data_IF_608398546982
#
_entry.id   IF_608398546982
#
_cell.length_a   1.000
_cell.length_b   1.000
_cell.length_c   1.000
_cell.angle_alpha   90.00
_cell.angle_beta   90.00
_cell.angle_gamma   90.00
#
_symmetry.space_group_name_H-M   'P 1'
#
loop_
_entity.id
_entity.type
_entity.pdbx_description
1 polymer ?
#
# COMPACT_ATOMS: atom_id res chain seq x y z
N UNK A 1 15.62 17.28 4.23
CA UNK A 1 15.79 15.95 4.99
C UNK A 1 16.00 14.50 4.48
N UNK A 2 15.44 14.41 3.26
CA UNK A 2 15.67 13.21 2.37
C UNK A 2 17.45 13.27 1.85
N UNK A 3 17.29 14.58 1.38
CA UNK A 3 19.01 15.01 0.72
C UNK A 3 20.14 14.81 1.63
N UNK A 4 19.81 14.65 2.79
CA UNK A 4 20.75 14.30 3.72
C UNK A 4 21.04 12.70 3.97
N UNK A 5 19.47 12.22 4.18
CA UNK A 5 19.62 10.71 4.48
C UNK A 5 20.21 9.89 3.02
N UNK A 6 19.88 10.57 1.68
CA UNK A 6 21.14 10.03 0.61
C UNK A 6 22.19 10.17 0.49
N UNK A 7 22.98 11.28 1.11
CA UNK A 7 24.18 11.79 1.20
C UNK A 7 24.65 10.73 2.34
N UNK A 8 24.05 10.56 3.68
CA UNK A 8 24.48 9.51 4.27
C UNK A 8 24.51 8.12 3.99
N UNK A 9 23.52 7.24 2.99
CA UNK A 9 23.63 6.19 1.93
C UNK A 9 25.01 6.50 1.18
N UNK A 10 24.87 7.60 0.51
CA UNK A 10 26.56 7.46 -0.04
C UNK A 10 27.66 7.40 0.42
N UNK A 11 27.84 8.04 1.33
CA UNK A 11 28.89 7.88 2.59
C UNK A 11 28.84 6.83 2.90
N UNK A 12 28.20 6.15 3.12
CA UNK A 12 28.12 4.84 3.61
C UNK A 12 28.59 3.61 2.64
N UNK A 13 28.00 3.69 1.41
CA UNK A 13 28.24 3.07 0.41
C UNK A 13 29.84 2.86 -0.03
N UNK A 14 30.09 4.37 -0.37
CA UNK A 14 31.41 4.69 -0.09
C UNK A 14 32.48 4.39 0.43
N UNK A 15 32.41 4.04 1.94
CA UNK A 15 33.16 3.30 2.76
C UNK A 15 33.35 2.03 3.09
N UNK A 16 32.10 1.20 2.40
CA UNK A 16 32.34 -0.20 1.86
C UNK A 16 32.85 -0.52 0.97
N UNK A 17 32.93 0.68 -0.31
CA UNK A 17 33.86 0.20 -1.07
C UNK A 17 35.46 -0.08 -0.60
N UNK A 18 35.80 1.47 -0.15
CA UNK A 18 36.98 1.71 0.54
C UNK A 18 37.64 0.18 1.15
N UNK A 19 36.57 -0.18 2.05
CA UNK A 19 36.78 -0.79 3.30
C UNK A 19 37.01 -2.14 2.23
N UNK A 20 36.61 -2.65 0.90
CA UNK A 20 36.18 -3.47 0.40
C UNK A 20 37.76 -3.92 0.11
N UNK A 21 38.16 -2.58 -1.24
CA UNK A 21 39.64 -2.89 -1.34
C UNK A 21 40.97 -2.80 -0.49
N UNK A 22 40.60 -2.41 0.87
CA UNK A 22 41.85 -2.75 1.40
C UNK A 22 42.15 -4.04 2.30
N UNK A 23 40.83 -5.01 2.19
CA UNK A 23 40.33 -6.16 2.46
C UNK A 23 41.31 -7.37 1.23
N UNK A 24 40.98 -6.94 0.22
CA UNK A 24 41.10 -7.46 -1.08
C UNK A 24 42.94 -6.94 -1.00
N UNK A 25 43.62 -6.13 -0.65
CA UNK A 25 44.89 -5.82 -0.80
C UNK A 25 45.32 -6.41 0.07
N UNK A 26 44.68 -6.47 1.61
CA UNK A 26 45.20 -7.37 2.67
C UNK A 26 45.29 -9.09 2.48
N UNK A 27 44.18 -9.51 1.64
CA UNK A 27 44.52 -10.54 1.32
C UNK A 27 45.66 -10.95 0.12
N UNK A 28 45.85 -10.17 -0.82
CA UNK A 28 46.98 -10.06 -1.54
C UNK A 28 48.24 -10.09 -1.29
N UNK A 29 48.37 -9.59 -0.07
CA UNK A 29 49.43 -9.26 0.73
C UNK A 29 49.96 -10.14 1.70
N UNK A 30 48.82 -10.43 2.11
CA UNK A 30 49.33 -12.42 2.61
C UNK A 30 49.48 -13.66 1.76
N UNK A 31 48.62 -13.23 0.89
CA UNK A 31 49.09 -14.71 -0.23
C UNK A 31 50.16 -13.96 -1.24
N UNK A 32 50.76 -13.02 -0.43
CA UNK A 32 52.49 -12.83 -1.69
C UNK A 32 53.48 -12.87 -0.60
N UNK A 33 52.70 -12.92 0.98
CA UNK A 33 53.77 -13.24 2.14
C UNK A 33 54.10 -14.90 2.48
N UNK A 34 52.95 -15.29 1.73
CA UNK A 34 52.78 -16.90 2.04
C UNK A 34 53.75 -17.43 1.13
N UNK A 35 53.41 -16.89 -0.28
CA UNK A 35 54.41 -17.69 -0.94
C UNK A 35 56.01 -17.30 -1.12
N UNK A 36 56.39 -16.12 -0.72
CA UNK A 36 57.81 -16.00 0.12
C UNK A 36 58.21 -16.86 0.68
N UNK A 37 57.06 -17.16 1.57
CA UNK A 37 57.33 -18.22 2.87
C UNK A 37 57.90 -19.40 2.18
N UNK A 38 57.14 -19.46 1.49
CA UNK A 38 57.20 -21.03 0.54
C UNK A 38 58.55 -21.75 -0.21
N UNK A 39 58.92 -20.28 -1.17
CA UNK A 39 60.17 -20.00 -1.66
C UNK A 39 61.29 -19.89 -1.32
N UNK A 40 61.33 -19.14 0.19
CA UNK A 40 62.56 -18.76 1.36
C UNK A 40 63.05 -20.39 1.81
N UNK A 41 61.40 -21.66 2.04
CA UNK A 41 61.82 -22.93 2.41
C UNK A 41 62.13 -23.47 1.51
N UNK A 42 61.93 -23.70 0.04
CA UNK A 42 62.19 -24.56 -1.02
C UNK A 42 64.01 -24.27 -1.28
N UNK A 43 64.35 -22.93 -0.92
CA UNK A 43 65.50 -22.91 -0.70
C UNK A 43 66.66 -23.43 0.31
N UNK A 44 66.14 -23.37 1.24
CA UNK A 44 66.01 -24.52 2.46
C UNK A 44 66.48 -25.72 2.44
N UNK A 45 65.30 -26.45 1.64
CA UNK A 45 65.54 -27.44 1.26
C UNK A 45 66.53 -28.23 0.52
N UNK A 46 66.64 -27.45 -0.74
CA UNK A 46 67.53 -27.67 -1.61
C UNK A 46 69.62 -27.25 -1.25
N UNK A 47 69.47 -26.16 -0.52
CA UNK A 47 70.76 -25.92 0.22
C UNK A 47 71.52 -27.69 0.68
N UNK A 48 70.49 -28.35 1.35
CA UNK A 48 71.23 -29.94 2.10
C UNK A 48 71.88 -31.17 1.65
N UNK A 49 71.91 -30.68 0.41
CA UNK A 49 71.96 -31.68 -0.43
C UNK A 49 73.88 -31.32 -1.00
N UNK A 50 74.13 -30.31 -1.01
CA UNK A 50 75.69 -30.35 -1.86
C UNK A 50 76.82 -28.78 -1.18
N UNK A 51 77.69 -29.33 -0.42
CA UNK A 51 79.37 -28.67 -0.36
C UNK A 51 79.89 -29.66 0.33
N UNK A 52 80.37 -30.57 -0.35
CA UNK A 52 81.77 -31.03 0.25
C UNK A 52 82.73 -30.03 -0.03
N UNK A 53 84.26 -29.58 0.53
CA UNK A 53 85.07 -29.19 -0.12
C UNK A 53 84.92 -27.44 0.28
N UNK A 54 85.72 -27.25 1.31
CA UNK A 54 87.27 -26.15 1.49
C UNK A 54 86.67 -24.94 1.07
N UNK A 55 87.33 -24.48 2.25
CA UNK A 55 87.77 -23.05 2.34
C UNK A 55 87.76 -21.79 3.59
N UNK A 56 88.43 -22.34 4.05
CA UNK A 56 89.15 -21.29 5.69
C UNK A 56 89.22 -19.83 5.57
N UNK A 57 87.83 -19.56 6.60
CA UNK A 57 88.19 -18.63 7.34
C UNK A 57 87.64 -18.32 8.70
N UNK A 58 88.64 -18.01 9.85
CA UNK A 58 88.18 -17.55 11.02
C UNK A 58 88.18 -16.63 11.46
N UNK A 59 86.49 -16.31 12.14
CA UNK A 59 86.58 -15.27 13.09
C UNK A 59 85.78 -15.88 14.19
N UNK A 60 86.51 -14.99 15.55
CA UNK A 60 86.70 -15.67 16.73
C UNK A 60 85.56 -14.90 17.92
N UNK A 61 84.89 -15.32 18.67
CA UNK A 61 84.88 -15.23 20.08
C UNK A 61 83.33 -14.29 20.23
N UNK A 62 82.19 -14.53 21.12
CA UNK A 62 82.46 -14.53 22.78
C UNK A 62 81.40 -15.00 23.08
N UNK A 63 81.76 -15.82 24.20
CA UNK A 63 81.13 -16.15 25.28
C UNK A 63 81.78 -16.82 26.57
N UNK A 64 80.87 -15.44 27.12
CA UNK A 64 81.64 -15.45 28.93
C UNK A 64 80.08 -14.99 29.79
N UNK A 65 79.46 -15.26 30.43
CA UNK A 65 79.91 -16.58 32.03
C UNK A 65 78.82 -16.21 32.64
N UNK A 66 78.48 -17.43 33.03
CA UNK A 66 78.93 -17.63 34.84
C UNK A 66 77.87 -18.84 35.52
N UNK A 67 78.10 -20.10 35.83
CA UNK A 67 78.31 -20.58 37.27
C UNK A 67 77.32 -20.58 37.89
N UNK A 68 76.42 -22.06 38.44
CA UNK A 68 77.54 -22.58 39.18
C UNK A 68 76.36 -24.14 39.86
N UNK A 69 76.58 -25.00 39.65
CA UNK A 69 76.30 -26.13 40.03
C UNK A 69 76.88 -27.49 40.51
N UNK A 70 77.73 -27.58 41.56
CA UNK A 70 78.43 -28.78 41.84
C UNK A 70 78.07 -30.24 42.02
N UNK A 71 78.92 -31.02 40.84
CA UNK A 71 79.33 -32.02 41.88
C UNK A 71 78.63 -33.05 42.25
N UNK A 72 78.35 -34.28 42.19
CA UNK A 72 78.41 -35.65 42.38
C UNK A 72 78.87 -36.46 41.37
N UNK A 73 80.35 -37.09 41.16
CA UNK A 73 80.79 -37.85 40.22
C UNK A 73 81.28 -39.72 41.63
N UNK A 74 80.09 -40.22 40.97
CA UNK A 74 79.65 -41.64 41.59
C UNK A 74 80.75 -42.46 40.21
N UNK A 75 81.75 -43.08 40.37
CA UNK A 75 82.40 -43.93 39.67
C UNK A 75 81.85 -45.20 39.74
N UNK A 76 81.57 -45.81 38.76
CA UNK A 76 81.62 -46.96 38.40
C UNK A 76 80.80 -47.57 37.11
N UNK A 77 81.87 -48.54 36.47
CA UNK A 77 81.36 -49.54 35.24
C UNK A 77 81.43 -48.61 33.52
N UNK A 78 82.35 -49.42 32.74
CA UNK A 78 81.72 -49.40 31.22
C UNK A 78 81.12 -48.49 30.47
N UNK A 79 81.79 -48.05 29.74
CA UNK A 79 82.43 -48.46 28.50
C UNK A 79 81.74 -48.79 27.48
N UNK A 80 80.11 -48.87 27.08
CA UNK A 80 79.35 -49.06 26.46
C UNK A 80 78.15 -47.40 26.41
N UNK A 81 78.61 -46.72 26.91
CA UNK A 81 77.88 -45.51 26.77
C UNK A 81 77.82 -44.36 25.66
N UNK A 82 78.49 -44.56 24.59
CA UNK A 82 78.93 -43.68 23.80
C UNK A 82 77.43 -43.76 22.40
N UNK A 83 77.01 -45.32 22.19
CA UNK A 83 76.29 -45.91 21.59
C UNK A 83 74.93 -45.37 21.93
N UNK A 84 74.37 -45.40 23.36
CA UNK A 84 73.22 -44.86 23.62
C UNK A 84 73.15 -43.73 24.26
N UNK A 85 74.09 -42.78 24.39
CA UNK A 85 74.08 -41.62 24.19
C UNK A 85 73.94 -41.17 22.87
N UNK A 86 74.26 -41.32 21.65
CA UNK A 86 74.08 -41.47 20.11
C UNK A 86 72.50 -41.95 19.75
N UNK A 87 72.06 -42.71 20.40
CA UNK A 87 70.54 -42.94 20.06
C UNK A 87 69.84 -41.91 20.88
N UNK A 88 70.11 -41.93 22.33
CA UNK A 88 68.82 -41.16 23.23
C UNK A 88 69.18 -39.49 22.32
N UNK A 89 70.50 -38.92 22.20
CA UNK A 89 69.85 -37.85 20.90
C UNK A 89 69.75 -37.55 19.83
N UNK A 90 69.61 -38.92 18.95
CA UNK A 90 68.69 -38.91 17.86
C UNK A 90 67.55 -38.84 18.20
N UNK A 91 66.68 -39.39 18.94
CA UNK A 91 65.76 -39.78 19.40
C UNK A 91 65.48 -38.55 19.63
N UNK A 92 66.09 -37.53 20.75
CA UNK A 92 65.76 -36.48 21.16
C UNK A 92 65.33 -35.68 19.64
N UNK A 93 66.58 -35.60 18.77
CA UNK A 93 66.51 -34.81 18.00
C UNK A 93 65.21 -35.12 16.39
N UNK A 94 65.22 -36.26 16.67
CA UNK A 94 63.39 -36.58 15.96
C UNK A 94 62.19 -36.28 16.84
N UNK A 95 62.14 -36.15 18.38
CA UNK A 95 61.40 -35.47 19.17
C UNK A 95 60.98 -33.72 18.62
N UNK A 96 62.47 -33.41 18.87
CA UNK A 96 62.75 -32.18 18.51
C UNK A 96 61.57 -31.38 17.00
N UNK A 97 62.36 -32.17 16.05
CA UNK A 97 61.80 -32.27 14.29
C UNK A 97 59.86 -32.51 14.97
N UNK A 98 59.79 -33.69 15.52
CA UNK A 98 58.31 -33.60 15.62
C UNK A 98 57.27 -32.46 16.44
N UNK A 99 57.60 -31.99 17.08
CA UNK A 99 57.29 -30.60 18.32
C UNK A 99 57.39 -29.58 16.74
N UNK A 100 58.68 -29.40 16.54
CA UNK A 100 58.74 -28.20 14.89
C UNK A 100 58.02 -28.78 14.10
N UNK A 101 57.72 -29.59 13.99
CA UNK A 101 57.05 -29.74 12.85
C UNK A 101 54.88 -29.29 13.17
N UNK A 102 54.89 -29.96 14.67
CA UNK A 102 53.42 -29.70 14.99
C UNK A 102 53.12 -28.30 15.36
N UNK A 103 54.35 -27.62 15.93
CA UNK A 103 54.42 -25.75 15.85
C UNK A 103 54.38 -25.48 14.90
N UNK A 104 54.67 -25.64 13.65
CA UNK A 104 54.79 -25.11 11.84
C UNK A 104 53.22 -25.03 11.97
N UNK A 105 52.55 -26.84 11.89
CA UNK A 105 50.83 -27.04 11.47
C UNK A 105 50.31 -26.13 12.44
N UNK A 106 50.28 -25.85 13.32
CA UNK A 106 49.73 -25.20 14.36
C UNK A 106 49.71 -23.82 14.04
N UNK A 107 50.95 -23.36 13.58
CA UNK A 107 51.00 -22.04 13.19
C UNK A 107 50.35 -21.41 11.68
N UNK A 108 50.07 -22.68 10.60
CA UNK A 108 49.98 -22.40 9.29
C UNK A 108 48.10 -22.22 9.76
N UNK A 109 47.62 -22.96 10.56
CA UNK A 109 46.22 -23.58 10.82
C UNK A 109 45.68 -21.81 11.92
N UNK A 110 46.67 -21.68 12.48
CA UNK A 110 46.12 -20.17 13.30
C UNK A 110 46.34 -19.02 12.45
N UNK A 111 46.82 -19.04 11.46
CA UNK A 111 47.00 -17.92 10.36
C UNK A 111 45.65 -18.14 9.28
N UNK A 112 45.62 -19.37 8.83
CA UNK A 112 43.96 -19.67 8.32
C UNK A 112 42.93 -18.97 9.02
N UNK A 113 42.85 -19.65 10.47
CA UNK A 113 41.34 -19.11 11.15
C UNK A 113 41.49 -17.83 11.26
N UNK A 114 42.59 -16.90 11.40
CA UNK A 114 42.71 -15.52 11.74
C UNK A 114 42.23 -14.67 10.17
N UNK A 115 42.32 -15.16 9.24
CA UNK A 115 41.78 -15.24 7.77
C UNK A 115 40.47 -15.34 7.98
N UNK A 116 39.86 -16.42 8.21
CA UNK A 116 38.25 -16.42 8.29
C UNK A 116 37.96 -15.82 9.15
N UNK A 117 38.36 -15.74 10.15
CA UNK A 117 37.98 -14.55 11.44
C UNK A 117 37.69 -13.21 10.61
N UNK A 118 38.78 -12.74 9.76
CA UNK A 118 38.52 -11.68 9.07
C UNK A 118 37.60 -11.72 8.09
N UNK A 119 37.66 -12.47 7.58
CA UNK A 119 36.89 -12.99 6.07
C UNK A 119 35.05 -12.41 6.55
N UNK A 120 34.94 -13.47 7.85
CA UNK A 120 33.32 -13.55 8.44
C UNK A 120 33.42 -12.32 9.37
N UNK A 121 33.82 -11.65 9.94
CA UNK A 121 33.89 -10.41 10.71
C UNK A 121 33.29 -9.71 9.53
N UNK A 122 33.88 -9.07 8.20
CA UNK A 122 33.82 -8.61 6.94
C UNK A 122 31.75 -8.74 6.52
N UNK A 123 31.72 -10.23 6.65
CA UNK A 123 30.64 -10.45 5.72
C UNK A 123 29.56 -9.80 6.98
N UNK A 124 29.66 -10.03 8.48
CA UNK A 124 29.11 -9.74 9.63
C UNK A 124 28.71 -8.54 9.21
N UNK A 125 29.37 -7.33 8.91
CA UNK A 125 29.73 -5.74 8.75
C UNK A 125 28.66 -5.53 8.08
N UNK A 126 29.29 -6.13 6.64
CA UNK A 126 28.29 -6.27 5.72
C UNK A 126 26.61 -6.12 5.68
N UNK A 127 26.18 -7.53 6.25
CA UNK A 127 24.64 -7.82 6.69
C UNK A 127 24.15 -6.87 7.74
N UNK A 128 24.76 -6.13 8.86
CA UNK A 128 24.63 -4.86 9.89
C UNK A 128 24.05 -3.80 8.55
N UNK A 129 25.11 -3.44 8.10
CA UNK A 129 24.98 -2.50 6.74
C UNK A 129 23.63 -2.26 5.92
N UNK A 130 23.48 -3.79 5.59
CA UNK A 130 22.15 -3.82 4.69
C UNK A 130 20.79 -4.25 5.61
N UNK A 131 21.44 -4.46 6.61
CA UNK A 131 20.00 -4.26 7.73
C UNK A 131 19.55 -3.43 7.95
N UNK A 132 20.43 -1.93 8.29
CA UNK A 132 20.41 -0.96 8.67
C UNK A 132 19.42 -0.05 7.61
N UNK A 133 19.93 -0.34 6.16
CA UNK A 133 19.09 0.45 4.97
C UNK A 133 17.94 -0.25 4.92
N UNK A 134 17.89 -1.66 5.33
CA UNK A 134 16.26 -2.18 5.01
C UNK A 134 15.46 -1.45 6.04
N UNK A 135 16.13 -1.47 7.27
CA UNK A 135 15.04 -0.75 8.70
C UNK A 135 14.99 0.93 8.20
N UNK A 136 15.83 2.08 7.50
CA UNK A 136 15.78 3.21 7.16
C UNK A 136 14.21 2.99 5.75
N UNK A 137 14.48 2.30 5.02
CA UNK A 137 13.54 1.92 4.01
C UNK A 137 12.22 1.60 4.62
N UNK A 138 12.18 1.10 5.44
CA UNK A 138 10.80 0.41 6.03
C UNK A 138 10.54 1.62 6.64
N UNK A 139 10.97 2.11 7.74
CA UNK A 139 10.50 3.72 8.34
C UNK A 139 10.33 4.50 7.53
N UNK A 140 10.79 4.75 6.27
CA UNK A 140 10.25 6.07 5.24
C UNK A 140 8.87 5.60 4.81
N UNK A 141 8.97 4.08 3.98
CA UNK A 141 7.86 3.00 3.34
C UNK A 141 6.60 3.22 4.51
N UNK A 142 6.94 3.31 5.93
CA UNK A 142 5.82 3.44 6.59
C UNK A 142 5.15 5.26 6.87
N UNK A 143 6.38 6.30 7.02
CA UNK A 143 5.92 7.88 6.67
C UNK A 143 4.75 7.83 5.71
N UNK A 144 5.14 7.65 4.44
CA UNK A 144 4.75 7.50 2.99
C UNK A 144 3.48 6.83 2.85
N UNK A 145 2.79 5.71 3.70
CA UNK A 145 1.89 4.66 4.04
C UNK A 145 0.91 6.00 4.72
N UNK A 146 1.28 6.41 5.67
CA UNK A 146 0.80 7.02 6.40
C UNK A 146 -0.01 8.19 5.82
N UNK A 147 0.40 8.45 4.93
CA UNK A 147 1.16 10.31 4.34
C UNK A 147 -0.36 10.07 3.10
N UNK A 148 -0.37 8.91 2.33
CA UNK A 148 -1.47 8.49 1.26
C UNK A 148 -2.61 7.52 2.12
N UNK A 149 -2.65 7.84 3.38
CA UNK A 149 -3.78 7.41 4.32
C UNK A 149 -4.50 8.57 4.47
N UNK A 150 -4.22 9.57 5.02
CA UNK A 150 -4.53 11.04 5.30
C UNK A 150 -4.64 11.71 4.13
N UNK A 151 -4.28 11.68 3.02
CA UNK A 151 -4.56 12.21 1.41
C UNK A 151 -6.05 11.03 1.10
N UNK A 152 -5.91 10.17 1.11
CA UNK A 152 -6.99 9.12 0.71
C UNK A 152 -8.47 9.61 1.81
N UNK A 153 -8.00 9.56 2.91
CA UNK A 153 -9.23 10.26 4.03
C UNK A 153 -9.54 11.84 3.91
N UNK A 154 -8.87 12.86 3.61
CA UNK A 154 -8.87 13.69 2.58
C UNK A 154 -10.23 13.72 1.01
N UNK A 155 -9.42 13.06 0.18
CA UNK A 155 -10.29 12.98 -0.64
C UNK A 155 -11.56 12.29 -0.98
N UNK A 156 -11.88 11.51 0.10
CA UNK A 156 -12.98 10.57 0.45
C UNK A 156 -14.32 11.95 1.07
N UNK A 157 -13.77 12.88 2.11
CA UNK A 157 -14.33 14.19 2.68
C UNK A 157 -14.34 14.84 1.49
N UNK A 158 -14.09 14.89 0.50
CA UNK A 158 -14.10 15.89 -0.79
C UNK A 158 -14.98 15.19 -1.53
N UNK A 159 -15.16 14.00 -1.39
CA UNK A 159 -16.10 13.24 -2.47
C UNK A 159 -17.71 13.23 -1.79
N UNK A 160 -17.54 12.69 -0.60
CA UNK A 160 -18.86 12.61 -0.10
C UNK A 160 -19.74 14.31 0.22
N UNK A 161 -18.93 15.64 0.07
CA UNK A 161 -19.64 16.83 0.01
C UNK A 161 -19.88 17.53 -1.40
N UNK A 162 -18.92 16.86 -2.36
CA UNK A 162 -19.28 17.31 -3.69
C UNK A 162 -20.86 15.69 -3.92
N UNK A 163 -20.69 14.70 -3.69
CA UNK A 163 -22.34 13.72 -3.63
C UNK A 163 -23.28 14.90 -2.92
N UNK A 164 -23.28 15.61 -2.08
CA UNK A 164 -24.31 16.20 -1.30
C UNK A 164 -24.42 17.07 -2.19
N UNK A 165 -23.51 18.24 -2.60
CA UNK A 165 -23.77 19.39 -3.64
C UNK A 165 -24.79 19.19 -4.71
N UNK A 166 -24.16 17.26 -5.18
CA UNK A 166 -25.08 17.01 -6.26
C UNK A 166 -26.39 16.38 -6.21
N UNK A 167 -26.62 16.05 -4.94
CA UNK A 167 -27.92 15.87 -4.52
C UNK A 167 -29.06 16.92 -4.47
N UNK A 168 -27.93 18.32 -3.58
CA UNK A 168 -28.94 19.42 -4.03
C UNK A 168 -29.32 20.07 -5.09
N UNK A 169 -28.32 20.16 -6.08
CA UNK A 169 -28.80 20.95 -7.18
C UNK A 169 -29.61 19.94 -7.85
N UNK A 170 -29.80 18.51 -7.91
CA UNK A 170 -30.37 17.41 -8.53
C UNK A 170 -31.58 17.73 -8.18
N UNK A 171 -31.97 17.90 -6.48
CA UNK A 171 -33.05 17.91 -6.49
C UNK A 171 -34.03 19.30 -6.66
N UNK A 172 -33.25 20.19 -6.40
CA UNK A 172 -33.08 22.09 -7.51
C UNK A 172 -34.29 21.95 -9.02
N UNK A 173 -33.11 21.30 -9.55
CA UNK A 173 -33.40 20.81 -10.81
C UNK A 173 -34.73 19.94 -11.03
N UNK A 174 -34.62 19.21 -10.13
CA UNK A 174 -36.72 18.16 -9.87
C UNK A 174 -37.69 19.19 -9.96
N UNK A 175 -37.28 19.61 -8.43
CA UNK A 175 -38.58 20.86 -8.21
C UNK A 175 -38.81 21.63 -9.24
N UNK A 176 -37.97 22.27 -9.63
CA UNK A 176 -37.90 23.30 -10.82
C UNK A 176 -38.70 22.33 -12.34
N UNK A 177 -38.32 21.88 -12.56
CA UNK A 177 -39.12 20.92 -13.80
C UNK A 177 -40.30 20.25 -13.34
N UNK A 178 -40.91 19.79 -12.15
CA UNK A 178 -42.31 19.78 -11.16
C UNK A 178 -43.14 21.16 -10.86
N UNK A 179 -42.53 22.17 -10.89
CA UNK A 179 -42.78 23.43 -11.07
C UNK A 179 -43.28 23.97 -12.47
N UNK A 180 -42.45 23.58 -13.24
CA UNK A 180 -42.56 24.20 -15.32
C UNK A 180 -44.23 22.92 -15.20
N UNK A 181 -43.87 21.65 -14.84
CA UNK A 181 -45.26 20.45 -15.32
C UNK A 181 -46.17 21.11 -14.53
N UNK A 182 -46.69 21.64 -13.58
CA UNK A 182 -47.68 21.93 -12.39
C UNK A 182 -48.57 22.95 -13.38
N UNK A 183 -47.21 24.54 -14.01
CA UNK A 183 -47.78 25.54 -14.60
C UNK A 183 -47.97 25.17 -15.82
N UNK A 184 -48.55 23.64 -16.70
CA UNK A 184 -48.70 23.21 -17.80
C UNK A 184 -47.93 24.00 -18.80
N UNK A 185 -46.19 23.86 -18.66
CA UNK A 185 -45.40 24.32 -19.47
C UNK A 185 -44.57 22.93 -19.83
N UNK A 186 -43.98 23.50 -20.74
CA UNK A 186 -42.71 22.11 -21.66
C UNK A 186 -41.60 22.48 -22.33
N UNK A 187 -40.53 22.38 -21.69
CA UNK A 187 -39.25 22.98 -22.71
C UNK A 187 -39.38 22.59 -23.49
N UNK A 188 -39.40 22.88 -24.54
CA UNK A 188 -38.93 22.83 -26.20
C UNK A 188 -37.07 23.47 -26.63
N UNK A 189 -36.64 22.77 -27.61
CA UNK A 189 -35.67 22.88 -28.47
C UNK A 189 -35.74 24.26 -29.32
N UNK A 190 -34.85 25.03 -28.72
CA UNK A 190 -34.85 25.75 -30.04
C UNK A 190 -33.64 25.72 -30.76
N UNK A 191 -33.44 24.86 -31.64
CA UNK A 191 -32.07 24.88 -32.26
C UNK A 191 -32.03 26.43 -33.55
N UNK A 192 -31.32 26.37 -33.55
CA UNK A 192 -30.06 27.50 -34.35
C UNK A 192 -30.06 27.10 -35.42
N UNK A 193 -29.93 28.03 -36.86
CA UNK A 193 -29.94 27.11 -38.19
C UNK A 193 -28.33 26.44 -38.27
N UNK A 194 -27.76 26.33 -37.67
CA UNK A 194 -26.71 25.35 -37.56
C UNK A 194 -26.45 24.23 -36.41
N UNK A 195 -27.47 24.41 -35.67
CA UNK A 195 -28.12 22.59 -35.60
C UNK A 195 -27.40 22.38 -34.06
N UNK A 196 -26.18 23.77 -34.01
CA UNK A 196 -25.19 23.38 -32.32
C UNK A 196 -25.39 23.95 -31.47
N UNK A 197 -26.12 25.08 -31.49
CA UNK A 197 -26.72 25.82 -29.72
C UNK A 197 -28.08 25.63 -29.82
N UNK A 198 -28.37 24.82 -28.80
CA UNK A 198 -29.91 24.29 -28.86
C UNK A 198 -30.41 25.37 -27.47
N UNK A 199 -30.69 26.79 -27.61
CA UNK A 199 -31.53 27.37 -26.52
C UNK A 199 -32.56 26.68 -26.36
N UNK A 200 -33.29 26.83 -24.78
CA UNK A 200 -34.62 26.28 -24.05
C UNK A 200 -35.45 27.26 -23.77
N UNK A 201 -36.89 27.14 -24.62
CA UNK A 201 -37.93 27.53 -24.49
C UNK A 201 -39.18 27.28 -23.64
N UNK A 202 -39.82 27.50 -22.94
CA UNK A 202 -41.29 27.35 -22.21
C UNK A 202 -42.22 27.52 -23.11
N UNK A 203 -43.10 26.67 -23.31
CA UNK A 203 -44.62 27.07 -24.21
C UNK A 203 -45.02 25.96 -23.27
N UNK A 204 -46.96 26.22 -23.50
CA UNK A 204 -47.85 25.23 -22.85
C UNK A 204 -47.84 23.88 -24.18
N UNK A 205 -48.37 23.22 -23.44
CA UNK A 205 -48.37 21.52 -23.76
C UNK A 205 -49.10 22.02 -24.84
N UNK A 206 -50.04 22.76 -25.30
CA UNK A 206 -50.74 22.02 -26.22
C UNK A 206 -50.16 23.34 -27.45
N UNK A 207 -49.06 24.00 -26.96
CA UNK A 207 -48.12 25.39 -28.00
C UNK A 207 -47.09 24.00 -28.59
N UNK A 208 -46.67 22.99 -27.89
CA UNK A 208 -45.88 22.12 -28.18
C UNK A 208 -45.96 20.87 -29.13
N UNK A 209 -47.18 20.61 -28.67
CA UNK A 209 -48.22 19.80 -29.78
C UNK A 209 -48.00 20.29 -30.85
N UNK A 210 -48.56 21.39 -30.97
CA UNK A 210 -49.07 22.12 -32.15
C UNK A 210 -47.45 22.37 -32.82
N UNK A 211 -46.27 22.77 -32.57
CA UNK A 211 -45.06 23.03 -32.88
C UNK A 211 -44.79 21.57 -33.34
N UNK A 212 -44.88 20.75 -32.97
CA UNK A 212 -44.68 18.80 -33.24
C UNK A 212 -45.32 18.75 -34.65
N UNK A 213 -46.39 19.30 -35.32
CA UNK A 213 -46.89 19.07 -36.46
C UNK A 213 -46.48 19.47 -37.85
N UNK A 214 -45.21 20.67 -37.96
CA UNK A 214 -44.57 20.97 -38.20
C UNK A 214 -43.02 20.90 -38.41
N UNK A 215 -42.45 20.70 -39.67
CA UNK A 215 -41.26 20.91 -39.09
C UNK A 215 -40.01 21.78 -39.40
N UNK A 216 -39.34 21.81 -38.96
CA UNK A 216 -37.98 23.12 -39.04
C UNK A 216 -37.59 23.74 -37.72
N UNK A 217 -37.01 25.08 -37.58
CA UNK A 217 -36.58 25.51 -36.31
C UNK A 217 -37.96 26.13 -36.11
N UNK A 218 -37.79 26.95 -34.29
CA UNK A 218 -38.66 26.86 -34.11
C UNK A 218 -39.42 28.53 -34.78
N UNK A 219 -38.76 29.36 -35.23
CA UNK A 219 -39.12 30.59 -35.95
C UNK A 219 -39.69 29.98 -37.28
N UNK A 220 -38.75 29.09 -37.91
CA UNK A 220 -39.57 28.10 -39.52
C UNK A 220 -40.67 27.81 -39.20
N UNK A 221 -41.24 27.32 -38.03
CA UNK A 221 -42.89 26.56 -37.65
C UNK A 221 -43.60 27.77 -37.23
N UNK A 222 -43.30 28.64 -37.01
CA UNK A 222 -44.22 29.94 -36.57
C UNK A 222 -44.31 31.04 -37.66
N UNK A 223 -43.55 30.87 -38.52
CA UNK A 223 -43.81 31.63 -40.02
C UNK A 223 -44.79 30.52 -40.88
N UNK A 224 -44.47 29.10 -40.74
CA UNK A 224 -45.52 28.44 -41.38
C UNK A 224 -46.75 28.53 -41.25
N UNK A 225 -47.06 28.56 -39.62
CA UNK A 225 -48.47 28.88 -39.16
C UNK A 225 -48.79 30.71 -39.25
N UNK A 226 -47.76 31.21 -39.25
CA UNK A 226 -48.42 32.64 -39.57
C UNK A 226 -49.18 32.87 -41.44
N UNK A 227 -48.43 32.04 -42.24
CA UNK A 227 -48.68 32.28 -43.63
C UNK A 227 -50.01 31.23 -43.22
N UNK A 228 -49.77 30.46 -43.01
CA UNK A 228 -51.65 29.51 -43.14
C UNK A 228 -52.64 29.90 -42.21
N UNK A 229 -52.38 30.81 -41.30
CA UNK A 229 -53.32 31.55 -40.95
C UNK A 229 -53.73 32.76 -41.80
N UNK A 230 -52.87 33.34 -42.50
CA UNK A 230 -53.11 34.38 -43.07
C UNK A 230 -53.89 34.00 -44.68
N UNK A 231 -54.21 32.31 -45.06
CA UNK A 231 -54.42 31.89 -46.12
C UNK A 231 -56.06 31.63 -45.58
N UNK A 232 -56.12 31.08 -44.64
CA UNK A 232 -57.43 30.30 -43.82
C UNK A 232 -58.33 32.16 -43.97
N UNK A 233 -57.75 33.04 -43.42
CA UNK A 233 -58.78 34.33 -43.14
C UNK A 233 -59.04 34.91 -44.45
N UNK A 234 -58.16 34.85 -45.29
CA UNK A 234 -58.43 35.24 -46.90
C UNK A 234 -59.37 34.28 -47.40
N UNK A 235 -59.42 32.97 -47.18
CA UNK A 235 -60.66 32.23 -47.79
C UNK A 235 -62.18 32.20 -46.85
N UNK A 236 -61.76 32.72 -45.65
CA UNK A 236 -63.00 33.02 -44.66
C UNK A 236 -63.59 34.27 -45.17
N UNK A 237 -62.77 35.11 -45.38
CA UNK A 237 -62.92 36.71 -45.86
C UNK A 237 -64.07 36.67 -47.90
N UNK A 238 -63.43 35.17 -47.93
CA UNK A 238 -63.92 35.17 -49.53
C UNK A 238 -65.69 34.31 -49.30
N UNK A 239 -65.93 33.79 -48.48
CA UNK A 239 -66.97 32.91 -47.97
C UNK A 239 -67.74 33.84 -47.54
N UNK A 240 -67.19 34.47 -46.50
CA UNK A 240 -68.59 35.70 -46.19
C UNK A 240 -69.06 36.47 -47.33
N UNK A 241 -67.84 37.28 -48.03
CA UNK A 241 -68.10 37.44 -48.93
C UNK A 241 -69.15 37.18 -50.48
N UNK A 242 -69.42 35.65 -50.46
CA UNK A 242 -70.23 34.43 -51.19
C UNK A 242 -71.00 34.15 -50.42
N UNK A 243 -71.01 34.47 -48.96
CA UNK A 243 -72.46 34.20 -47.99
C UNK A 243 -73.39 35.51 -48.14
N UNK A 244 -72.76 36.75 -47.90
CA UNK A 244 -73.37 38.12 -48.01
C UNK A 244 -74.26 38.35 -49.64
N UNK A 245 -73.52 37.85 -50.51
CA UNK A 245 -74.02 37.76 -51.86
C UNK A 245 -75.52 36.72 -52.20
N UNK A 246 -75.19 35.44 -51.40
CA UNK A 246 -76.07 34.64 -51.27
C UNK A 246 -77.99 35.26 -50.13
N UNK A 247 -77.48 35.44 -49.25
CA UNK A 247 -78.21 36.25 -48.11
C UNK A 247 -78.92 37.43 -48.88
N UNK A 248 -78.00 37.79 -49.65
CA UNK A 248 -78.88 38.89 -50.52
C UNK A 248 -80.01 38.76 -51.71
N UNK A 249 -80.15 37.27 -52.00
CA UNK A 249 -80.24 36.57 -52.85
C UNK A 249 -81.33 35.70 -52.11
N UNK A 250 -81.50 34.99 -50.99
CA UNK A 250 -82.29 34.15 -50.30
C UNK A 250 -82.94 34.71 -49.41
N UNK A 251 -84.04 35.72 -49.33
CA UNK A 251 -85.34 35.63 -48.72
C UNK A 251 -86.19 34.72 -48.86
N UNK A 252 -86.56 33.82 -48.35
CA UNK A 252 -87.97 33.12 -47.95
C UNK A 252 -87.95 31.67 -47.46
N UNK A 253 -88.65 31.46 -46.38
CA UNK A 253 -88.37 30.35 -45.50
C UNK A 253 -87.94 29.66 -45.02
N UNK A 254 -88.31 29.16 -43.68
CA UNK A 254 -88.96 28.92 -43.01
C UNK A 254 -88.99 28.03 -41.84
N UNK A 255 -89.28 28.32 -40.34
CA UNK A 255 -89.00 27.10 -39.07
C UNK A 255 -89.22 26.14 -39.40
N UNK A 256 -88.54 25.10 -38.55
CA UNK A 256 -88.95 24.28 -37.46
C UNK A 256 -88.12 23.57 -36.58
N UNK A 257 -88.94 23.63 -35.53
CA UNK A 257 -88.31 23.42 -34.65
C UNK A 257 -88.83 21.65 -34.46
N UNK A 258 -87.22 20.91 -34.32
CA UNK A 258 -87.55 18.97 -34.14
C UNK A 258 -87.21 18.78 -32.18
N UNK A 259 -88.13 18.85 -31.75
CA UNK A 259 -87.97 17.67 -30.57
C UNK A 259 -88.01 16.34 -30.81
N UNK A 260 -87.24 15.63 -30.34
CA UNK A 260 -86.59 14.53 -30.79
C UNK A 260 -85.45 14.19 -29.82
N UNK A 261 -85.30 14.18 -28.52
CA UNK A 261 -85.43 12.62 -28.02
C UNK A 261 -85.50 11.97 -26.91
N UNK A 262 -86.69 11.53 -26.39
CA UNK A 262 -86.90 11.47 -25.00
C UNK A 262 -86.09 9.91 -24.52
N UNK A 263 -86.20 8.82 -25.75
CA UNK A 263 -85.85 7.75 -25.92
C UNK A 263 -83.73 7.29 -25.63
N UNK A 264 -83.61 8.41 -26.82
CA UNK A 264 -82.17 8.58 -26.50
C UNK A 264 -81.27 9.13 -25.15
N UNK A 265 -82.10 9.60 -24.40
CA UNK A 265 -81.34 10.40 -23.02
C UNK A 265 -81.95 9.18 -22.17
N UNK A 266 -82.96 8.33 -22.13
CA UNK A 266 -82.62 7.38 -21.09
C UNK A 266 -81.59 6.07 -21.24
N UNK A 267 -80.97 6.18 -22.99
CA UNK A 267 -80.24 4.90 -23.10
C UNK A 267 -78.39 5.98 -23.00
N UNK A 268 -78.64 6.84 -22.92
CA UNK A 268 -77.29 7.93 -22.35
C UNK A 268 -76.79 7.77 -20.78
N UNK A 269 -78.55 8.14 -20.03
CA UNK A 269 -78.58 7.94 -18.78
C UNK A 269 -77.87 6.56 -18.38
N UNK A 270 -78.44 5.35 -18.88
CA UNK A 270 -78.42 4.11 -18.73
C UNK A 270 -76.61 4.04 -18.87
N UNK A 271 -75.83 3.82 -19.85
CA UNK A 271 -74.71 4.15 -20.21
C UNK A 271 -73.76 5.06 -19.52
N UNK A 272 -74.36 6.25 -18.86
CA UNK A 272 -73.53 7.16 -17.78
C UNK A 272 -73.61 6.36 -16.48
N UNK A 273 -75.01 5.54 -16.17
CA UNK A 273 -74.42 4.91 -15.12
C UNK A 273 -74.34 3.48 -14.69
N UNK A 274 -73.71 2.90 -16.09
CA UNK A 274 -72.61 2.00 -15.93
C UNK A 274 -71.15 2.68 -16.40
N UNK A 275 -70.94 3.60 -16.34
CA UNK A 275 -69.38 4.05 -16.62
C UNK A 275 -69.10 4.53 -15.14
N UNK A 276 -70.44 4.88 -14.35
CA UNK A 276 -70.01 5.73 -12.89
C UNK A 276 -69.59 4.15 -12.16
N UNK A 277 -70.84 2.81 -12.12
CA UNK A 277 -70.65 2.02 -11.62
C UNK A 277 -69.27 1.32 -11.69
N UNK A 278 -68.27 1.67 -13.30
CA UNK A 278 -67.18 0.81 -13.37
C UNK A 278 -66.30 1.95 -12.85
N UNK A 279 -66.06 2.87 -12.59
CA UNK A 279 -65.47 3.94 -12.21
C UNK A 279 -65.12 3.77 -10.44
N UNK A 280 -66.78 3.33 -10.25
CA UNK A 280 -67.03 3.40 -8.54
C UNK A 280 -66.26 1.78 -8.25
N UNK A 281 -66.41 0.82 -8.91
CA UNK A 281 -65.32 -0.51 -8.93
C UNK A 281 -63.84 -0.14 -8.79
N UNK A 282 -63.73 1.11 -9.73
CA UNK A 282 -62.04 0.74 -10.06
C UNK A 282 -61.31 2.07 -8.88
N UNK A 283 -62.15 2.75 -8.65
CA UNK A 283 -61.79 3.31 -7.50
C UNK A 283 -61.70 2.84 -5.74
N UNK A 284 -62.80 1.91 -5.93
CA UNK A 284 -62.88 1.36 -4.45
C UNK A 284 -61.36 -0.16 -4.91
N UNK A 285 -61.25 -0.37 -6.24
CA UNK A 285 -59.91 -1.50 -6.06
C UNK A 285 -58.65 -0.38 -5.87
N UNK A 286 -58.11 0.45 -6.38
CA UNK A 286 -57.37 1.71 -5.78
C UNK A 286 -57.32 1.81 -4.43
N UNK A 287 -58.20 1.83 -3.94
CA UNK A 287 -58.33 2.21 -2.13
C UNK A 287 -58.13 1.30 -1.26
N UNK A 288 -58.42 0.12 -2.12
CA UNK A 288 -57.69 -1.05 -1.47
C UNK A 288 -56.22 -1.79 -1.39
N UNK A 289 -56.14 -1.37 -2.78
CA UNK A 289 -54.28 -1.13 -3.04
C UNK A 289 -53.60 -0.22 -2.71
N UNK A 290 -54.34 0.93 -2.33
CA UNK A 290 -53.38 2.46 -1.39
C UNK A 290 -53.06 1.59 0.03
N UNK A 291 -54.26 1.17 1.02
CA UNK A 291 -54.25 0.35 2.11
C UNK A 291 -53.14 -0.47 1.91
N UNK A 292 -53.51 -1.43 0.71
CA UNK A 292 -51.97 -2.39 1.27
C UNK A 292 -50.69 -2.50 1.37
N UNK A 293 -50.56 -1.15 0.22
CA UNK A 293 -49.22 -0.78 0.09
C UNK A 293 -48.54 0.43 1.28
N UNK A 294 -49.88 1.13 1.85
CA UNK A 294 -49.10 1.85 3.27
C UNK A 294 -48.79 1.06 4.26
N UNK A 295 -49.76 -0.29 4.01
CA UNK A 295 -49.65 -1.29 5.33
C UNK A 295 -47.79 -1.99 4.67
N UNK A 296 -47.55 -2.30 3.72
CA UNK A 296 -46.11 -2.04 3.48
C UNK A 296 -45.34 -1.39 3.66
N UNK A 297 -45.45 -0.65 3.44
CA UNK A 297 -44.38 1.22 3.93
C UNK A 297 -44.02 1.32 5.16
N UNK A 298 -45.43 0.33 5.80
CA UNK A 298 -44.98 0.96 7.42
C UNK A 298 -44.15 -0.07 8.02
N UNK A 299 -43.99 -1.42 7.24
CA UNK A 299 -43.31 -2.55 7.84
C UNK A 299 -42.10 -2.10 7.42
N UNK A 300 -41.88 -1.83 6.04
CA UNK A 300 -40.82 -1.64 5.39
C UNK A 300 -40.18 -0.24 6.25
N UNK A 301 -40.68 0.92 6.85
CA UNK A 301 -40.23 1.82 7.82
C UNK A 301 -39.78 1.22 9.04
N UNK A 302 -40.35 0.42 9.83
CA UNK A 302 -40.04 -0.08 11.16
C UNK A 302 -38.77 -1.19 10.79
N UNK A 303 -38.37 -1.66 9.65
CA UNK A 303 -37.43 -2.36 9.25
C UNK A 303 -36.37 -1.68 8.84
N UNK A 304 -36.55 -0.31 8.75
CA UNK A 304 -35.17 0.61 8.61
C UNK A 304 -34.97 1.29 10.47
N UNK A 305 -35.90 1.75 10.71
CA UNK A 305 -35.64 2.10 11.90
C UNK A 305 -34.98 0.78 12.95
N UNK A 306 -35.10 -0.37 12.86
CA UNK A 306 -34.32 -1.22 13.55
C UNK A 306 -33.02 -1.47 12.81
N UNK A 307 -33.35 -1.98 11.35
CA UNK A 307 -31.54 -1.56 11.11
C UNK A 307 -30.43 -0.28 11.17
N UNK A 308 -31.33 0.80 10.85
CA UNK A 308 -30.79 2.07 11.55
C UNK A 308 -30.08 1.59 13.34
N UNK A 309 -31.00 1.46 14.53
CA UNK A 309 -30.49 1.13 15.37
C UNK A 309 -29.25 0.05 15.95
N UNK A 310 -29.65 -0.85 15.18
CA UNK A 310 -28.45 -1.94 15.31
C UNK A 310 -27.10 -1.51 14.26
N UNK A 311 -27.15 -0.86 13.30
CA UNK A 311 -25.57 -0.21 12.64
C UNK A 311 -25.38 0.72 13.74
N UNK A 312 -25.86 1.59 14.31
CA UNK A 312 -25.36 2.85 15.27
C UNK A 312 -24.93 1.85 16.60
N UNK A 313 -25.45 1.35 16.79
CA UNK A 313 -24.52 0.13 18.10
C UNK A 313 -23.78 -0.45 17.87
N UNK A 314 -23.32 -1.29 16.32
CA UNK A 314 -22.53 -1.98 15.66
C UNK A 314 -20.75 -0.79 16.18
N UNK A 315 -21.44 0.64 15.03
CA UNK A 315 -20.18 1.57 15.19
C UNK A 315 -19.67 2.45 16.22
N UNK A 316 -20.45 2.23 17.44
CA UNK A 316 -20.29 2.17 18.74
C UNK A 316 -19.61 1.26 19.16
N UNK A 317 -19.99 0.20 18.95
CA UNK A 317 -19.13 -1.12 19.47
C UNK A 317 -17.32 -1.06 18.65
N UNK A 318 -17.28 -1.07 17.46
CA UNK A 318 -16.31 -0.81 16.63
C UNK A 318 -15.25 -0.05 17.32
N UNK A 319 -16.12 1.39 17.62
CA UNK A 319 -15.28 2.22 18.31
C UNK A 319 -14.68 2.18 19.64
N UNK A 320 -15.53 1.66 20.05
CA UNK A 320 -15.21 1.23 21.85
C UNK A 320 -13.31 0.02 21.36
N UNK A 321 -13.95 -0.78 20.70
CA UNK A 321 -12.47 -1.70 20.98
C UNK A 321 -11.81 -1.43 19.97
N UNK A 322 -11.92 -0.33 19.08
CA UNK A 322 -10.49 0.53 18.50
C UNK A 322 -9.63 1.18 20.01
N UNK A 323 -10.56 1.67 20.89
CA UNK A 323 -9.88 2.62 21.54
C UNK A 323 -9.08 1.64 22.87
N UNK A 324 -9.55 0.45 22.96
CA UNK A 324 -9.12 -0.60 24.05
C UNK A 324 -7.81 -1.50 23.07
N UNK A 325 -8.42 -1.60 21.39
CA UNK A 325 -6.90 -2.33 21.05
C UNK A 325 -5.65 -1.35 21.53
N UNK A 326 -5.96 0.14 21.11
CA UNK A 326 -4.91 0.86 21.42
C UNK A 326 -4.21 0.63 22.76
N UNK A 327 -4.79 1.01 23.97
CA UNK A 327 -4.96 0.43 24.99
C UNK A 327 -3.50 -0.80 25.64
N UNK A 328 -4.37 -2.03 24.85
CA UNK A 328 -3.70 -2.97 24.85
C UNK A 328 -2.29 -3.19 24.49
N UNK A 329 -2.13 -2.52 22.90
CA UNK A 329 -1.42 -2.16 22.11
C UNK A 329 -0.17 -1.29 23.25
N UNK A 330 -0.52 -0.26 24.05
CA UNK A 330 0.31 0.78 25.04
C UNK A 330 0.72 -0.56 25.78
N UNK A 331 -0.06 -1.07 26.41
CA UNK A 331 0.24 -2.15 27.89
C UNK A 331 1.18 -3.15 27.55
N UNK A 332 0.97 -3.61 26.23
CA UNK A 332 2.48 -5.17 25.27
C UNK A 332 3.63 -4.07 25.35
N UNK A 333 3.53 -2.83 25.09
CA UNK A 333 4.88 -2.06 24.44
C UNK A 333 5.35 -1.77 26.34
N UNK A 334 4.93 -1.47 27.07
CA UNK A 334 5.19 -0.81 28.55
C UNK A 334 5.85 -2.68 28.92
N UNK A 335 5.35 -3.77 28.73
CA UNK A 335 5.58 -4.95 29.20
C UNK A 335 6.65 -5.86 28.74
N UNK A 336 6.87 -5.48 27.30
CA UNK A 336 7.81 -5.62 26.82
C UNK A 336 9.15 -5.37 27.12
N UNK A 337 9.00 -3.63 26.92
CA UNK A 337 10.40 -2.92 27.75
C UNK A 337 10.35 -3.27 28.72
N UNK A 338 9.70 -3.61 29.74
CA UNK A 338 9.66 -4.01 31.59
C UNK A 338 10.62 -5.85 31.33
N UNK A 339 10.20 -6.28 30.50
CA UNK A 339 11.30 -7.81 30.06
C UNK A 339 12.47 -7.47 29.66
N UNK A 340 12.87 -6.76 28.32
CA UNK A 340 13.83 -6.30 28.12
C UNK A 340 15.20 -6.03 29.49
N UNK A 341 14.20 -4.58 30.27
CA UNK A 341 15.26 -4.33 31.64
C UNK A 341 15.00 -5.46 32.54
N UNK A 342 14.28 -6.87 32.66
CA UNK A 342 14.55 -7.76 33.26
C UNK A 342 15.87 -8.87 32.90
N UNK A 343 15.48 -8.68 31.77
CA UNK A 343 16.32 -9.61 31.19
C UNK A 343 18.06 -9.25 30.88
N UNK A 344 18.22 -7.78 30.96
CA UNK A 344 19.19 -6.97 31.30
C UNK A 344 20.21 -7.03 33.10
N UNK A 345 18.74 -7.08 33.54
CA UNK A 345 19.52 -7.19 35.15
C UNK A 345 19.51 -8.77 35.59
N UNK A 346 18.95 -9.46 34.46
CA UNK A 346 19.31 -11.21 35.16
C UNK A 346 20.76 -11.46 34.23
N UNK A 347 21.21 -11.12 33.08
CA UNK A 347 21.96 -11.25 32.52
C UNK A 347 23.27 -10.63 33.34
N UNK A 348 23.40 -9.24 34.24
CA UNK A 348 24.27 -8.44 35.13
C UNK A 348 24.14 -9.52 36.25
N UNK A 349 23.27 -10.63 36.67
CA UNK A 349 23.17 -11.59 37.90
C UNK A 349 24.21 -12.69 37.91
N UNK A 350 23.61 -13.33 36.39
CA UNK A 350 24.33 -14.51 35.53
C UNK A 350 26.19 -14.05 35.35
N UNK A 351 26.20 -13.47 34.72
CA UNK A 351 27.71 -12.67 35.25
C UNK A 351 28.92 -12.63 35.97
N UNK A 352 27.72 -11.86 37.51
CA UNK A 352 28.12 -11.92 38.67
C UNK A 352 28.58 -13.00 39.66
N UNK A 353 27.29 -14.53 39.17
CA UNK A 353 27.83 -15.61 39.83
C UNK A 353 28.21 -16.08 39.10
N UNK A 354 28.80 -15.86 37.95
CA UNK A 354 30.05 -16.88 36.89
C UNK A 354 31.40 -16.17 37.80
N UNK A 355 31.28 -14.80 38.21
CA UNK A 355 32.79 -14.29 38.46
C UNK A 355 32.61 -15.06 40.00
N UNK A 356 31.60 -15.25 40.84
CA UNK A 356 31.77 -15.97 42.09
C UNK A 356 32.48 -17.48 41.59
N UNK A 357 31.42 -18.17 41.22
CA UNK A 357 32.22 -19.67 40.51
C UNK A 357 33.36 -19.97 40.17
N UNK A 358 33.55 -18.96 39.53
CA UNK A 358 35.21 -18.75 39.15
C UNK A 358 36.34 -18.86 40.41
N UNK A 359 36.05 -17.67 41.33
CA UNK A 359 36.51 -17.41 42.57
C UNK A 359 36.80 -18.18 43.73
N UNK A 360 35.67 -18.96 43.93
CA UNK A 360 35.19 -20.50 44.76
C UNK A 360 36.21 -21.31 43.72
N UNK A 361 35.87 -21.65 42.94
CA UNK A 361 37.04 -23.00 42.22
C UNK A 361 38.39 -22.73 42.15
N UNK A 362 38.73 -21.23 42.08
CA UNK A 362 40.27 -20.68 42.46
C UNK A 362 40.53 -20.88 43.88
N UNK A 363 40.19 -20.47 44.76
CA UNK A 363 40.18 -20.67 45.82
C UNK A 363 40.15 -22.58 46.28
N UNK A 364 39.51 -23.59 45.69
CA UNK A 364 38.91 -24.58 45.74
C UNK A 364 40.72 -25.53 45.46
N UNK A 365 41.72 -24.41 44.53
CA UNK A 365 42.82 -24.82 44.01
C UNK A 365 43.74 -24.86 44.91
N UNK A 366 43.61 -23.80 45.42
CA UNK A 366 44.53 -23.10 46.72
C UNK A 366 44.67 -24.14 48.00
N UNK A 367 43.46 -24.74 48.18
CA UNK A 367 43.55 -25.68 49.44
C UNK A 367 43.49 -26.92 48.41
#
# INVERSE_FOLDING_TARGET
AEARLAARRQARAEAREIRMRELERQQKELEQNADRVFDMQQQQQSSNVDTSLGGVTRTRLNVNNSIRGSSMSSRRSSEDSLEEEGRSLRDLRHELKDVEERFRKAMIANAQLDNERASQSYQIQLLKDKLEEMEESQTQLQREYKEKCRDHDALKRNNDKLNEELKLVQGQLNERDLLIEQEGLVIVCVENENGTDARRALVTVENAQLLKTVQGSLDVRLKKFAEEKQELQNEVQSLQQQLNDAKTRGRKSGSMNGSLDDDDYEDAQREANKLIADHKYRLQKAEQEIASLQASLARSETQVIRYKSSAEASEKAESDLKTERRKLQREHREAMDRLEELETSNNHLLKRLDKLKNAKSALLKDL
#
